data_IF_783197820813
#
_entry.id   IF_783197820813
#
_cell.length_a   1.000
_cell.length_b   1.000
_cell.length_c   1.000
_cell.angle_alpha   90.00
_cell.angle_beta   90.00
_cell.angle_gamma   90.00
#
_symmetry.space_group_name_H-M   'P 1'
#
loop_
_entity.id
_entity.type
_entity.pdbx_description
1 polymer ?
#
# COMPACT_ATOMS: atom_id res chain seq x y z
N UNK A 1 20.18 14.82 91.02
CA UNK A 1 19.77 13.42 91.21
C UNK A 1 18.63 12.57 90.37
N UNK A 2 18.83 11.40 90.15
CA UNK A 2 18.02 10.96 88.67
C UNK A 2 18.47 11.04 87.34
N UNK A 3 19.76 10.52 87.17
CA UNK A 3 19.77 9.07 86.20
C UNK A 3 18.79 8.68 85.63
N UNK A 4 18.89 8.53 84.04
CA UNK A 4 18.93 7.04 83.38
C UNK A 4 19.50 7.02 82.46
N UNK A 5 20.49 6.72 81.56
CA UNK A 5 20.81 5.46 81.23
C UNK A 5 20.54 5.48 79.69
N UNK A 6 21.55 5.55 78.72
CA UNK A 6 21.97 4.71 77.87
C UNK A 6 21.00 3.72 76.70
N UNK A 7 22.18 3.93 75.78
CA UNK A 7 22.84 3.12 75.07
C UNK A 7 23.14 3.54 73.51
N UNK A 8 24.49 3.02 73.49
CA UNK A 8 25.04 3.42 71.91
C UNK A 8 24.68 2.25 71.44
N UNK A 9 24.71 2.13 69.99
CA UNK A 9 25.88 1.70 69.20
C UNK A 9 25.47 1.97 67.73
N UNK A 10 26.19 2.49 66.38
CA UNK A 10 27.96 2.38 66.32
C UNK A 10 27.90 3.13 64.85
N UNK A 11 29.32 3.78 65.01
CA UNK A 11 29.84 4.25 64.07
C UNK A 11 29.50 4.69 62.47
N UNK A 12 29.94 5.47 62.12
CA UNK A 12 30.96 6.14 61.04
C UNK A 12 30.57 6.70 59.68
N UNK A 13 30.90 8.04 59.46
CA UNK A 13 31.55 8.62 58.12
C UNK A 13 31.09 9.14 56.92
N UNK A 14 30.94 9.93 56.43
CA UNK A 14 31.31 10.56 55.55
C UNK A 14 30.69 10.85 54.01
N UNK A 15 30.18 11.90 53.52
CA UNK A 15 29.98 13.09 52.42
C UNK A 15 29.05 12.29 51.48
N UNK A 16 28.21 12.88 51.02
CA UNK A 16 28.40 13.97 49.80
C UNK A 16 27.32 15.01 49.95
N UNK A 17 27.55 16.54 49.12
CA UNK A 17 26.47 17.36 49.11
C UNK A 17 25.31 16.81 48.04
N UNK A 18 24.14 17.19 48.40
CA UNK A 18 23.34 17.72 46.97
C UNK A 18 22.82 18.75 46.72
N UNK A 19 23.34 19.31 46.00
CA UNK A 19 22.65 20.90 45.41
C UNK A 19 21.12 20.93 44.66
N UNK A 20 20.33 21.23 45.38
CA UNK A 20 18.92 21.57 44.66
C UNK A 20 19.02 22.46 44.07
N UNK A 21 19.46 22.47 43.06
CA UNK A 21 19.33 23.61 41.73
C UNK A 21 18.11 23.79 41.57
N UNK A 22 16.70 24.62 41.71
CA UNK A 22 15.80 24.87 40.84
C UNK A 22 16.05 25.54 39.69
N UNK A 23 15.68 24.76 38.48
CA UNK A 23 16.05 25.73 37.35
C UNK A 23 15.25 26.86 36.95
N UNK A 24 16.44 28.26 36.71
CA UNK A 24 16.13 29.53 36.44
C UNK A 24 15.31 29.36 34.97
N UNK A 25 14.28 30.46 34.97
CA UNK A 25 13.62 30.48 33.59
C UNK A 25 14.49 30.65 32.83
N UNK A 26 15.68 31.10 32.63
CA UNK A 26 16.33 31.33 31.50
C UNK A 26 17.23 30.06 30.85
N UNK A 27 17.12 28.60 31.89
CA UNK A 27 17.58 27.44 31.43
C UNK A 27 16.33 26.54 30.74
N UNK A 28 15.67 27.14 30.99
CA UNK A 28 14.67 26.08 29.92
C UNK A 28 14.78 26.86 28.80
N UNK A 29 14.65 27.91 28.66
CA UNK A 29 15.04 28.51 27.30
C UNK A 29 16.17 28.00 26.24
N UNK A 30 17.13 28.20 26.81
CA UNK A 30 18.16 27.36 26.42
C UNK A 30 17.97 25.91 26.17
N UNK A 31 17.61 25.16 26.97
CA UNK A 31 17.28 24.03 26.50
C UNK A 31 16.39 23.85 25.67
N UNK A 32 15.62 24.29 25.09
CA UNK A 32 14.64 24.66 23.70
C UNK A 32 15.26 24.82 22.46
N UNK A 33 16.17 25.91 22.93
CA UNK A 33 17.14 26.08 21.42
C UNK A 33 18.18 25.14 21.48
N UNK A 34 18.73 24.38 22.15
CA UNK A 34 19.08 23.12 22.43
C UNK A 34 18.75 22.30 21.19
N UNK A 35 17.63 21.66 21.86
CA UNK A 35 16.72 20.44 21.09
C UNK A 35 16.69 21.24 19.43
N UNK A 36 15.86 22.84 19.49
CA UNK A 36 15.88 23.29 17.93
C UNK A 36 17.13 23.05 17.53
N UNK A 37 18.11 23.43 17.84
CA UNK A 37 20.08 22.70 17.02
C UNK A 37 19.93 21.58 16.70
N UNK A 38 20.10 20.28 17.82
CA UNK A 38 19.79 19.11 17.29
C UNK A 38 19.15 18.45 16.24
N UNK A 39 17.27 18.83 16.16
CA UNK A 39 16.66 18.63 15.24
C UNK A 39 17.16 19.20 13.71
N UNK A 40 17.52 20.63 13.77
CA UNK A 40 18.47 20.83 12.57
C UNK A 40 19.45 20.06 12.16
N UNK A 41 20.36 19.99 12.74
CA UNK A 41 21.49 19.16 12.56
C UNK A 41 20.79 17.77 11.99
N UNK A 42 20.28 17.11 12.53
CA UNK A 42 19.48 15.91 12.07
C UNK A 42 18.93 16.04 11.23
N UNK A 43 18.27 17.16 10.82
CA UNK A 43 17.80 17.26 9.23
C UNK A 43 19.07 17.36 7.99
N UNK A 44 19.83 18.45 8.73
CA UNK A 44 21.11 18.62 7.77
C UNK A 44 21.86 16.94 7.78
N UNK A 45 21.96 16.51 8.33
CA UNK A 45 22.76 15.19 8.15
C UNK A 45 21.98 14.22 7.57
N UNK A 46 20.87 14.50 7.49
CA UNK A 46 19.69 13.45 6.84
C UNK A 46 19.92 13.92 4.95
N UNK A 47 19.56 15.20 4.84
CA UNK A 47 19.52 16.05 3.28
C UNK A 47 21.03 15.49 3.10
N UNK A 48 22.22 15.21 3.70
CA UNK A 48 23.89 15.36 3.12
C UNK A 48 23.78 13.68 3.25
N UNK A 49 23.40 12.78 4.09
CA UNK A 49 23.20 11.62 3.52
C UNK A 49 22.12 10.76 2.35
N UNK A 50 21.35 11.61 1.82
CA UNK A 50 19.97 11.90 0.68
C UNK A 50 20.94 12.45 -0.67
N UNK A 51 21.94 13.41 -0.32
CA UNK A 51 22.40 13.94 -1.22
C UNK A 51 23.81 13.04 -1.80
N UNK A 52 24.48 12.53 -0.71
CA UNK A 52 25.34 11.25 -0.76
C UNK A 52 24.82 10.27 -1.82
N UNK A 53 23.82 9.57 -1.05
CA UNK A 53 23.07 8.61 -1.76
C UNK A 53 23.25 8.92 -3.18
N UNK A 54 22.02 9.75 -3.91
CA UNK A 54 22.24 10.34 -5.16
C UNK A 54 23.46 10.67 -5.71
N UNK A 55 24.41 11.50 -5.05
CA UNK A 55 25.71 11.27 -6.02
C UNK A 55 26.63 9.58 -6.15
N UNK A 56 26.57 9.44 -4.97
CA UNK A 56 27.48 7.78 -4.62
C UNK A 56 26.61 6.70 -5.91
N UNK A 57 25.46 7.09 -6.19
CA UNK A 57 24.93 6.28 -7.44
C UNK A 57 25.37 6.37 -8.87
N UNK A 58 26.04 7.84 -9.09
CA UNK A 58 26.29 8.27 -10.65
C UNK A 58 27.94 7.68 -10.49
N UNK A 59 28.47 7.75 -10.06
CA UNK A 59 29.92 7.44 -10.02
C UNK A 59 30.72 5.79 -9.22
N UNK A 60 30.01 4.64 -9.67
CA UNK A 60 30.88 3.37 -9.83
C UNK A 60 30.95 2.81 -11.15
N UNK A 61 31.69 3.45 -12.35
CA UNK A 61 31.94 2.88 -13.25
C UNK A 61 33.40 3.11 -14.10
N UNK A 62 34.32 2.84 -13.36
CA UNK A 62 35.73 2.10 -13.66
C UNK A 62 36.19 1.61 -12.43
N UNK A 63 36.20 0.23 -12.68
CA UNK A 63 37.42 -0.51 -12.69
C UNK A 63 37.39 -1.99 -13.70
N UNK A 64 38.32 -1.83 -15.15
CA UNK A 64 38.57 -2.93 -15.50
C UNK A 64 39.16 -4.06 -14.64
N UNK A 65 38.79 -5.01 -15.07
CA UNK A 65 39.15 -6.13 -15.21
C UNK A 65 38.42 -7.51 -16.00
N UNK A 66 38.99 -8.29 -17.12
CA UNK A 66 37.96 -9.50 -17.37
C UNK A 66 37.70 -10.32 -17.11
N UNK A 67 36.46 -10.19 -17.59
CA UNK A 67 35.71 -11.74 -17.88
C UNK A 67 34.45 -11.55 -17.65
N UNK A 68 34.42 -12.11 -19.05
CA UNK A 68 32.52 -12.41 -20.00
C UNK A 68 31.45 -11.63 -19.95
N UNK A 69 31.55 -10.59 -20.76
CA UNK A 69 30.20 -9.78 -21.17
C UNK A 69 28.78 -10.89 -21.50
N UNK A 70 27.94 -10.94 -20.44
CA UNK A 70 26.87 -11.21 -20.32
C UNK A 70 25.78 -9.74 -20.40
N UNK A 71 25.80 -9.50 -22.06
CA UNK A 71 24.87 -8.11 -22.12
C UNK A 71 23.67 -8.64 -21.28
N UNK A 72 23.56 -8.26 -19.99
CA UNK A 72 22.30 -7.86 -19.53
C UNK A 72 21.64 -6.56 -20.16
N UNK A 73 21.22 -6.87 -21.41
CA UNK A 73 19.84 -6.08 -21.77
C UNK A 73 19.16 -5.69 -21.00
N UNK A 74 19.06 -4.61 -20.30
CA UNK A 74 17.59 -4.46 -19.65
C UNK A 74 16.43 -4.80 -20.37
N UNK A 75 15.93 -5.98 -20.42
CA UNK A 75 14.84 -6.27 -21.18
C UNK A 75 14.06 -5.24 -20.60
N UNK A 76 13.36 -4.27 -21.38
CA UNK A 76 12.86 -3.46 -21.47
C UNK A 76 10.91 -3.64 -21.61
N UNK A 77 10.58 -3.17 -20.64
CA UNK A 77 9.12 -3.50 -20.40
C UNK A 77 8.53 -3.61 -21.83
N UNK A 78 7.37 -3.67 -22.20
CA UNK A 78 6.75 -4.07 -23.50
C UNK A 78 5.61 -2.56 -22.87
N UNK A 79 5.44 -1.56 -24.17
CA UNK A 79 4.43 -0.50 -23.60
C UNK A 79 2.75 -0.82 -22.97
N UNK A 80 2.36 -0.27 -22.25
CA UNK A 80 1.02 -0.82 -21.68
C UNK A 80 0.26 -1.35 -22.52
N UNK A 81 -0.33 -2.89 -22.24
CA UNK A 81 -1.23 -2.84 -23.07
C UNK A 81 -2.65 -2.64 -22.08
N UNK A 82 -3.18 -2.02 -23.10
CA UNK A 82 -4.79 -1.64 -22.50
C UNK A 82 -5.99 -2.55 -22.94
N UNK A 83 -6.82 -3.16 -22.04
CA UNK A 83 -7.82 -4.20 -22.01
C UNK A 83 -8.80 -3.42 -21.99
N UNK A 84 -9.48 -3.21 -23.25
CA UNK A 84 -10.92 -3.09 -23.72
C UNK A 84 -12.06 -3.83 -23.16
N UNK A 85 -13.36 -3.64 -22.09
CA UNK A 85 -14.45 -4.29 -21.81
C UNK A 85 -15.42 -3.45 -21.91
N UNK A 86 -15.78 -3.65 -23.02
CA UNK A 86 -17.31 -3.22 -23.21
C UNK A 86 -18.20 -4.19 -21.89
N UNK A 87 -18.45 -3.57 -20.94
CA UNK A 87 -19.42 -4.48 -20.00
C UNK A 87 -20.84 -3.94 -20.50
N UNK A 88 -21.73 -3.68 -21.55
CA UNK A 88 -22.65 -3.76 -22.13
C UNK A 88 -22.92 -4.72 -22.81
N UNK A 89 -21.90 -5.48 -23.11
CA UNK A 89 -22.12 -6.72 -24.03
C UNK A 89 -22.64 -7.87 -23.41
N UNK A 90 -23.02 -9.11 -24.12
CA UNK A 90 -23.44 -10.35 -24.42
C UNK A 90 -22.15 -11.10 -23.39
N UNK A 91 -21.17 -10.69 -24.08
CA UNK A 91 -19.99 -11.36 -23.93
C UNK A 91 -19.52 -11.02 -22.66
N UNK A 92 -19.66 -9.85 -22.10
CA UNK A 92 -19.25 -9.67 -20.96
C UNK A 92 -20.48 -10.42 -19.62
N UNK A 93 -21.46 -10.52 -19.77
CA UNK A 93 -22.51 -11.18 -19.17
C UNK A 93 -22.38 -12.06 -19.23
N UNK A 94 -22.36 -13.44 -19.93
CA UNK A 94 -22.26 -14.64 -20.28
C UNK A 94 -21.10 -15.09 -19.49
N UNK A 95 -19.52 -14.40 -19.78
CA UNK A 95 -18.44 -14.71 -19.69
C UNK A 95 -17.74 -14.27 -18.29
N UNK A 96 -18.64 -13.46 -17.44
CA UNK A 96 -18.22 -12.88 -16.68
C UNK A 96 -19.23 -12.72 -15.50
N UNK A 97 -20.47 -12.52 -15.69
CA UNK A 97 -21.60 -11.86 -14.98
C UNK A 97 -22.20 -13.20 -14.41
N UNK A 98 -22.11 -13.90 -15.32
CA UNK A 98 -22.55 -15.57 -14.96
C UNK A 98 -22.03 -16.22 -15.04
N UNK A 99 -20.56 -16.28 -15.06
CA UNK A 99 -19.44 -17.27 -15.35
C UNK A 99 -18.56 -17.26 -14.11
N UNK A 100 -18.25 -18.00 -13.65
CA UNK A 100 -17.37 -18.16 -12.28
C UNK A 100 -15.70 -17.35 -12.95
N UNK A 101 -15.07 -16.75 -12.03
CA UNK A 101 -13.96 -15.90 -12.60
C UNK A 101 -13.23 -15.53 -11.17
N UNK A 102 -13.11 -16.05 -10.02
CA UNK A 102 -12.36 -15.84 -9.31
C UNK A 102 -11.18 -15.75 -8.98
N UNK A 103 -10.61 -16.68 -9.77
CA UNK A 103 -9.05 -16.96 -10.16
C UNK A 103 -8.43 -15.71 -11.18
N UNK A 104 -9.30 -14.84 -11.60
CA UNK A 104 -9.03 -13.77 -12.72
C UNK A 104 -9.53 -13.49 -13.85
N UNK A 105 -9.38 -12.64 -14.26
CA UNK A 105 -10.16 -12.38 -16.39
C UNK A 105 -9.28 -11.89 -16.81
N UNK A 106 -9.22 -12.16 -18.00
CA UNK A 106 -8.78 -11.09 -19.22
C UNK A 106 -6.72 -11.26 -19.65
N UNK A 107 -7.07 -12.54 -18.46
CA UNK A 107 -5.36 -13.12 -18.51
C UNK A 107 -4.48 -12.35 -17.01
N UNK A 108 -5.20 -12.06 -16.37
CA UNK A 108 -4.58 -11.20 -15.16
C UNK A 108 -5.30 -12.54 -14.41
N UNK A 109 -4.55 -13.22 -13.44
CA UNK A 109 -4.52 -13.83 -12.57
C UNK A 109 -4.17 -13.40 -10.85
N UNK A 110 -5.25 -14.21 -10.05
CA UNK A 110 -4.76 -13.99 -8.33
C UNK A 110 -3.72 -14.72 -8.26
N UNK A 111 -2.24 -14.10 -7.76
CA UNK A 111 -1.34 -14.89 -7.11
C UNK A 111 0.02 -14.41 -8.35
N UNK A 112 -0.02 -13.59 -9.39
CA UNK A 112 0.68 -13.58 -10.28
C UNK A 112 1.68 -12.36 -9.90
N UNK A 113 2.96 -12.42 -9.95
CA UNK A 113 3.74 -11.78 -9.17
C UNK A 113 3.42 -10.23 -10.17
N UNK A 114 3.87 -9.37 -9.54
CA UNK A 114 4.10 -7.99 -10.58
C UNK A 114 4.44 -7.95 -11.39
N UNK A 115 5.90 -8.18 -11.15
CA UNK A 115 7.11 -8.19 -12.60
C UNK A 115 6.94 -9.28 -13.72
N UNK A 116 5.91 -10.50 -13.72
CA UNK A 116 5.12 -11.20 -14.37
C UNK A 116 3.91 -10.44 -14.83
N UNK A 117 3.44 -9.65 -14.47
CA UNK A 117 2.35 -8.85 -14.68
C UNK A 117 3.10 -8.14 -16.02
N UNK A 118 4.12 -6.96 -15.46
CA UNK A 118 4.72 -5.73 -16.23
C UNK A 118 5.12 -6.59 -17.14
N UNK A 119 6.05 -7.95 -17.50
CA UNK A 119 6.95 -8.30 -18.24
C UNK A 119 5.64 -8.66 -19.23
N UNK A 120 4.31 -9.14 -19.24
CA UNK A 120 3.54 -9.17 -20.10
C UNK A 120 2.24 -8.14 -20.55
N UNK A 121 2.34 -7.31 -19.64
CA UNK A 121 1.15 -6.36 -20.33
C UNK A 121 1.78 -4.59 -19.96
N UNK A 122 3.31 -4.33 -19.49
CA UNK A 122 3.97 -3.22 -19.56
C UNK A 122 3.56 -2.83 -18.18
N UNK A 123 4.27 -1.20 -17.86
CA UNK A 123 3.49 -0.58 -16.82
C UNK A 123 2.24 -0.29 -16.44
N UNK A 124 1.45 -0.21 -15.32
CA UNK A 124 0.30 0.52 -15.77
C UNK A 124 -0.20 1.19 -15.91
N UNK A 125 -0.95 2.25 -16.45
CA UNK A 125 -1.53 3.50 -17.16
C UNK A 125 -1.69 4.37 -15.75
N UNK A 126 -2.07 3.97 -14.56
CA UNK A 126 -2.29 4.33 -13.72
C UNK A 126 -2.47 3.81 -12.10
N UNK A 127 -3.16 4.02 -11.46
CA UNK A 127 -3.42 3.77 -9.95
C UNK A 127 -5.54 4.37 -9.59
N UNK A 128 -6.03 3.92 -8.94
CA UNK A 128 -7.45 3.58 -8.22
C UNK A 128 -7.96 3.42 -7.51
N UNK A 129 -8.01 4.19 -6.55
CA UNK A 129 -8.67 3.49 -5.25
C UNK A 129 -9.79 2.42 -5.54
N UNK A 130 -9.91 1.26 -4.63
CA UNK A 130 -11.37 0.53 -4.80
C UNK A 130 -11.25 -0.69 -3.86
N UNK A 131 -11.99 0.28 -2.80
CA UNK A 131 -12.44 -0.35 -1.10
C UNK A 131 -11.67 -0.61 -0.74
N UNK A 132 -10.51 0.95 -0.22
CA UNK A 132 -8.98 0.49 0.39
C UNK A 132 -7.98 0.01 -0.69
N UNK A 133 -7.71 -0.68 -1.66
CA UNK A 133 -6.99 -1.14 -2.56
C UNK A 133 -6.34 -0.16 -3.65
N UNK A 134 -5.06 0.35 -3.38
CA UNK A 134 -4.69 1.13 -4.39
C UNK A 134 -4.39 -0.12 -5.64
N UNK A 135 -5.34 0.02 -6.91
CA UNK A 135 -5.60 -0.71 -7.77
C UNK A 135 -5.04 -0.54 -9.11
N UNK A 136 -4.02 -0.62 -10.05
CA UNK A 136 -2.93 -0.01 -11.17
C UNK A 136 -4.20 -0.78 -12.57
N UNK A 137 -4.22 0.37 -12.84
CA UNK A 137 -4.82 0.13 -14.21
C UNK A 137 -4.67 -0.11 -15.35
N UNK A 138 -4.98 -1.01 -16.33
CA UNK A 138 -4.67 -1.79 -17.96
C UNK A 138 -6.02 -1.35 -18.70
N UNK A 139 -6.75 -0.61 -19.03
CA UNK A 139 -7.60 0.06 -19.51
C UNK A 139 -8.99 0.19 -18.62
N UNK A 140 -9.97 -1.07 -18.98
CA UNK A 140 -11.06 -1.14 -18.17
C UNK A 140 -10.50 -2.81 -17.21
N UNK A 141 -9.49 -2.96 -17.08
CA UNK A 141 -9.17 -3.65 -15.76
C UNK A 141 -8.30 -2.73 -15.08
N UNK A 142 -8.77 -3.08 -13.86
CA UNK A 142 -7.67 -2.89 -12.40
C UNK A 142 -7.21 -4.35 -11.79
N UNK A 143 -6.11 -3.93 -11.18
CA UNK A 143 -5.62 -5.21 -10.08
C UNK A 143 -4.99 -4.07 -8.69
N UNK A 144 -5.06 -5.02 -7.92
CA UNK A 144 -4.02 -4.90 -6.67
C UNK A 144 -3.25 -5.89 -6.47
N UNK A 145 -2.19 -5.23 -5.66
CA UNK A 145 -1.13 -6.25 -5.31
C UNK A 145 -1.17 -6.36 -3.70
N UNK A 146 -0.73 -7.28 -2.91
CA UNK A 146 -0.86 -7.76 -1.82
C UNK A 146 1.02 -7.20 -1.49
N UNK A 147 1.17 -7.52 0.06
CA UNK A 147 2.39 -7.42 0.21
C UNK A 147 3.40 -8.21 0.16
N UNK A 148 3.23 -8.87 -0.69
CA UNK A 148 4.36 -9.66 -1.53
C UNK A 148 4.31 -9.50 -2.70
N UNK A 149 3.83 -8.37 -3.07
CA UNK A 149 3.79 -7.72 -4.84
C UNK A 149 3.11 -9.12 -5.59
N UNK A 150 1.79 -9.83 -5.23
CA UNK A 150 1.11 -11.21 -6.05
C UNK A 150 -0.09 -10.14 -5.90
N UNK A 151 -0.37 -10.56 -7.68
CA UNK A 151 -2.45 -10.01 -7.52
C UNK A 151 -3.12 -10.72 -6.48
N UNK A 152 -4.14 -9.69 -5.99
CA UNK A 152 -4.62 -10.17 -4.94
C UNK A 152 -6.16 -9.85 -5.06
N UNK A 153 -5.94 -8.57 -6.07
CA UNK A 153 -7.57 -8.67 -6.49
C UNK A 153 -7.50 -8.06 -8.03
N UNK A 154 -8.20 -9.23 -9.06
CA UNK A 154 -8.67 -8.13 -9.88
C UNK A 154 -10.09 -7.72 -10.70
N UNK A 155 -10.46 -6.59 -11.01
CA UNK A 155 -11.35 -5.64 -11.08
C UNK A 155 -11.35 -5.57 -12.80
N UNK A 156 -12.80 -5.67 -13.34
CA UNK A 156 -13.53 -4.74 -14.32
C UNK A 156 -13.89 -3.87 -13.87
N UNK A 157 -13.18 -2.06 -14.54
CA UNK A 157 -13.35 -1.03 -13.81
C UNK A 157 -13.55 0.24 -15.41
N UNK A 158 -14.80 -0.26 -15.36
CA UNK A 158 -15.67 0.80 -16.69
C UNK A 158 -14.90 2.11 -16.28
N UNK A 159 -14.73 2.92 -17.27
CA UNK A 159 -14.52 4.34 -17.60
C UNK A 159 -15.62 4.96 -17.30
N UNK A 160 -16.81 4.55 -18.07
CA UNK A 160 -18.49 5.50 -17.79
C UNK A 160 -19.78 4.18 -17.66
N UNK A 161 -19.75 4.09 -16.63
CA UNK A 161 -21.15 3.06 -15.97
C UNK A 161 -21.63 3.68 -15.09
N UNK A 162 -23.31 4.12 -15.53
CA UNK A 162 -24.07 4.37 -14.17
C UNK A 162 -24.83 3.50 -13.49
N UNK A 163 -24.72 4.05 -12.09
CA UNK A 163 -25.65 2.96 -11.34
C UNK A 163 -27.36 2.37 -12.36
N UNK A 164 -27.94 3.31 -12.81
CA UNK A 164 -29.05 3.02 -13.48
C UNK A 164 -28.78 2.28 -14.77
N UNK A 165 -27.64 2.55 -15.41
CA UNK A 165 -27.34 2.06 -16.60
C UNK A 165 -27.19 0.27 -16.10
N UNK A 166 -26.36 0.20 -15.01
CA UNK A 166 -26.36 -1.43 -14.75
C UNK A 166 -27.45 -1.80 -14.28
N UNK A 167 -28.11 -1.71 -13.22
CA UNK A 167 -29.54 -1.99 -12.93
C UNK A 167 -30.45 -2.26 -13.95
N UNK A 168 -30.64 -1.36 -14.91
CA UNK A 168 -31.13 -1.56 -16.40
C UNK A 168 -30.93 -3.22 -17.11
N UNK A 169 -29.35 -3.05 -17.06
CA UNK A 169 -28.59 -4.69 -17.53
C UNK A 169 -28.50 -6.17 -17.05
N UNK A 170 -28.50 -5.79 -15.59
CA UNK A 170 -28.37 -6.60 -14.44
C UNK A 170 -29.22 -6.97 -13.90
N UNK A 171 -30.19 -6.32 -13.58
CA UNK A 171 -31.27 -5.81 -12.73
C UNK A 171 -30.87 -5.47 -11.61
N UNK A 172 -31.54 -5.34 -10.36
CA UNK A 172 -31.54 -4.83 -8.96
C UNK A 172 -30.50 -5.86 -8.31
N UNK A 173 -29.64 -5.51 -7.51
CA UNK A 173 -28.56 -6.65 -6.93
C UNK A 173 -29.53 -7.26 -6.00
N UNK A 174 -28.97 -8.37 -5.56
CA UNK A 174 -29.38 -9.66 -4.26
C UNK A 174 -29.21 -9.13 -3.00
N UNK A 175 -28.12 -8.07 -3.22
CA UNK A 175 -27.76 -7.71 -1.90
C UNK A 175 -26.82 -6.67 -1.59
N UNK A 176 -27.14 -5.28 -0.81
CA UNK A 176 -26.62 -3.92 -0.87
C UNK A 176 -25.31 -4.11 0.48
N UNK A 177 -24.83 -3.51 0.48
CA UNK A 177 -23.92 -3.55 1.88
C UNK A 177 -23.17 -2.38 1.40
N UNK A 178 -23.45 -0.94 2.03
CA UNK A 178 -22.92 0.37 1.69
C UNK A 178 -22.93 0.49 0.72
N UNK A 179 -21.58 0.54 -0.10
CA UNK A 179 -21.31 1.26 -1.68
C UNK A 179 -20.86 0.07 -1.93
N UNK A 180 -21.07 -1.06 -1.88
CA UNK A 180 -21.33 -2.31 -2.60
C UNK A 180 -22.42 -3.53 -3.00
N UNK A 181 -22.67 -3.78 -3.94
CA UNK A 181 -24.08 -4.66 -4.42
C UNK A 181 -23.41 -5.86 -4.28
N UNK A 182 -24.35 -6.76 -4.25
CA UNK A 182 -23.82 -8.33 -4.26
C UNK A 182 -24.91 -8.89 -5.55
N UNK A 183 -24.31 -9.01 -6.76
CA UNK A 183 -24.94 -10.08 -7.91
C UNK A 183 -24.52 -11.76 -7.51
N UNK A 184 -25.36 -12.75 -7.90
CA UNK A 184 -25.01 -14.03 -8.06
C UNK A 184 -24.86 -14.31 -6.92
N UNK A 185 -25.08 -13.61 -5.42
CA UNK A 185 -25.55 -14.13 -4.12
C UNK A 185 -25.98 -15.55 -4.09
N UNK A 186 -26.20 -16.23 -4.73
CA UNK A 186 -26.47 -17.91 -4.85
C UNK A 186 -25.37 -19.13 -4.53
N UNK A 187 -25.69 -19.46 -3.40
CA UNK A 187 -24.31 -20.40 -2.48
C UNK A 187 -24.38 -21.62 -3.66
N UNK A 188 -25.70 -22.09 -4.68
CA UNK A 188 -25.02 -23.29 -5.82
C UNK A 188 -24.56 -23.15 -6.84
N UNK A 189 -23.74 -21.09 -6.75
CA UNK A 189 -22.83 -20.52 -8.35
C UNK A 189 -21.69 -21.10 -8.14
N UNK A 190 -21.08 -20.82 -6.94
CA UNK A 190 -19.55 -20.70 -6.52
C UNK A 190 -18.89 -19.64 -6.76
N UNK A 191 -19.48 -18.64 -7.12
CA UNK A 191 -18.93 -17.49 -6.98
C UNK A 191 -19.77 -16.45 -6.72
N UNK A 192 -19.01 -15.28 -6.24
CA UNK A 192 -20.49 -13.70 -6.10
C UNK A 192 -19.79 -12.67 -6.99
N UNK A 193 -20.45 -11.91 -7.28
CA UNK A 193 -20.59 -10.80 -7.86
C UNK A 193 -19.86 -9.49 -7.66
N UNK A 194 -19.10 -8.85 -6.83
CA UNK A 194 -18.72 -7.62 -6.33
C UNK A 194 -19.37 -6.44 -7.19
N UNK A 195 -19.83 -5.36 -7.22
CA UNK A 195 -20.18 -4.33 -7.75
C UNK A 195 -19.85 -3.28 -6.65
N UNK A 196 -18.41 -2.36 -7.05
CA UNK A 196 -18.17 -1.20 -6.07
C UNK A 196 -18.69 -0.23 -6.55
N UNK A 197 -19.15 0.56 -6.18
CA UNK A 197 -19.77 1.71 -6.38
C UNK A 197 -19.20 3.25 -5.64
N UNK A 198 -20.03 4.39 -6.73
CA UNK A 198 -19.45 5.48 -5.82
C UNK A 198 -20.82 6.50 -6.39
N UNK A 199 -21.16 7.46 -5.86
CA UNK A 199 -22.09 8.52 -6.15
C UNK A 199 -22.92 7.64 -6.89
N UNK A 200 -23.30 8.26 -8.42
CA UNK A 200 -24.12 7.67 -9.18
C UNK A 200 -23.59 6.22 -10.29
N UNK A 201 -22.34 6.16 -10.37
CA UNK A 201 -21.18 5.31 -11.19
C UNK A 201 -20.74 4.12 -10.26
N UNK A 202 -20.63 3.00 -11.22
CA UNK A 202 -19.60 1.42 -11.12
C UNK A 202 -18.34 2.07 -11.06
N UNK A 203 -17.63 1.88 -10.02
CA UNK A 203 -16.53 1.85 -9.72
C UNK A 203 -15.35 0.63 -10.28
N UNK A 204 -15.86 -0.44 -9.64
CA UNK A 204 -15.43 -1.20 -10.62
C UNK A 204 -16.70 -2.81 -10.26
N UNK A 205 -16.03 -4.06 -10.51
CA UNK A 205 -16.53 -5.05 -10.65
C UNK A 205 -15.53 -6.48 -10.25
N UNK A 206 -16.23 -6.97 -9.47
CA UNK A 206 -14.91 -8.49 -9.11
C UNK A 206 -16.06 -9.42 -8.78
N UNK A 207 -15.07 -10.79 -9.29
CA UNK A 207 -15.75 -11.99 -9.73
C UNK A 207 -15.13 -13.01 -8.26
N UNK A 208 -15.47 -13.08 -6.98
CA UNK A 208 -14.99 -13.90 -5.85
C UNK A 208 -15.44 -14.84 -5.69
N UNK A 209 -15.15 -15.70 -5.35
CA UNK A 209 -15.33 -16.82 -4.46
C UNK A 209 -16.76 -16.59 -3.69
N UNK A 210 -17.64 -17.71 -3.81
CA UNK A 210 -19.00 -17.67 -3.08
C UNK A 210 -18.98 -17.26 -1.46
N UNK A 211 -19.73 -16.10 -1.18
CA UNK A 211 -19.59 -15.65 -0.13
C UNK A 211 -21.03 -16.01 0.66
#
# INVERSE_FOLDING_TARGET
>A
MKNYKSTEDSKTHSHSETSNHKPSDSTKKMIFWIIIGIIGAALIIGIVYIAFMIFSQENHSEHKSNNQTKNKTEKQLPKTHKVNINVKSQEFNQNFMQSPNPEGYKGFKIGTSKSKIEKKFGKSEGVREVNGNDAQQYGDIAISYNLEDKVDHVYVAPRQMTKKEFTKLYDEPDEIKGDIWYYNANYYNGFTIKVFTSQQYIKAIENVPQI
#
